data_IF_005493813777
#
_entry.id   IF_005493813777
#
_cell.length_a   1.000
_cell.length_b   1.000
_cell.length_c   1.000
_cell.angle_alpha   90.00
_cell.angle_beta   90.00
_cell.angle_gamma   90.00
#
_symmetry.space_group_name_H-M   'P 1'
#
loop_
_entity.id
_entity.type
_entity.pdbx_description
1 polymer ?
#
# COMPACT_ATOMS: atom_id res chain seq x y z
N UNK A 1 13.38 -15.32 29.48
CA UNK A 1 12.65 -14.79 30.25
C UNK A 1 11.71 -14.58 28.83
N UNK A 2 10.26 -15.17 28.77
CA UNK A 2 9.95 -15.13 27.80
C UNK A 2 8.59 -14.47 27.65
N UNK A 3 8.67 -13.27 26.59
CA UNK A 3 7.84 -12.21 26.56
C UNK A 3 6.57 -12.48 25.22
N UNK A 4 5.21 -12.78 25.48
CA UNK A 4 4.45 -13.48 24.73
C UNK A 4 3.85 -12.04 24.37
N UNK A 5 3.93 -11.87 23.07
CA UNK A 5 3.08 -10.67 22.18
C UNK A 5 1.87 -11.05 22.19
N UNK A 6 0.62 -10.67 22.99
CA UNK A 6 -0.71 -10.30 23.08
C UNK A 6 -0.80 -9.62 21.81
N UNK A 7 -1.70 -10.28 20.72
CA UNK A 7 -2.49 -10.08 19.25
C UNK A 7 -3.81 -9.74 20.09
N UNK A 8 -4.00 -7.77 19.88
CA UNK A 8 -5.86 -7.85 19.62
C UNK A 8 -6.11 -7.91 18.81
N UNK A 9 -6.86 -8.83 19.10
CA UNK A 9 -8.26 -9.01 17.76
C UNK A 9 -9.50 -8.62 18.11
N UNK A 10 -9.73 -7.54 17.35
CA UNK A 10 -10.84 -6.85 16.95
C UNK A 10 -11.81 -7.24 17.09
N UNK A 11 -12.71 -7.72 18.42
CA UNK A 11 -13.56 -8.29 18.03
C UNK A 11 -15.17 -7.55 17.67
N UNK A 12 -15.72 -7.56 16.56
CA UNK A 12 -16.67 -6.66 16.21
C UNK A 12 -18.09 -7.11 16.68
N UNK A 13 -18.65 -6.48 18.25
CA UNK A 13 -19.99 -6.36 18.71
C UNK A 13 -20.80 -6.09 17.54
N UNK A 14 -21.65 -7.06 17.21
CA UNK A 14 -23.15 -7.26 16.73
C UNK A 14 -24.20 -6.97 18.10
N UNK A 15 -24.46 -5.45 17.77
CA UNK A 15 -25.70 -5.51 18.57
C UNK A 15 -26.76 -6.00 18.21
N UNK A 16 -27.27 -7.42 18.42
CA UNK A 16 -28.53 -7.86 18.35
C UNK A 16 -29.64 -7.46 19.38
N UNK A 17 -30.44 -6.59 18.44
CA UNK A 17 -31.57 -6.02 19.14
C UNK A 17 -32.97 -6.78 19.66
N UNK A 18 -33.05 -7.04 20.77
CA UNK A 18 -34.04 -7.92 21.03
C UNK A 18 -35.31 -6.75 21.16
N UNK A 19 -36.09 -7.20 20.02
CA UNK A 19 -37.61 -6.98 20.33
C UNK A 19 -38.75 -7.00 21.26
N UNK A 20 -39.12 -6.57 22.19
CA UNK A 20 -39.79 -6.86 22.96
C UNK A 20 -41.31 -5.78 22.29
N UNK A 21 -42.05 -7.10 21.87
CA UNK A 21 -43.36 -6.54 21.96
C UNK A 21 -44.11 -6.27 23.86
N UNK A 22 -44.86 -5.13 23.68
CA UNK A 22 -45.40 -5.16 24.96
C UNK A 22 -46.28 -3.63 24.84
N UNK A 23 -47.57 -4.00 24.44
CA UNK A 23 -48.60 -3.22 23.91
C UNK A 23 -49.15 -1.65 25.00
N UNK A 24 -49.36 -1.05 25.27
CA UNK A 24 -50.43 -0.03 24.80
C UNK A 24 -51.16 1.17 26.38
N UNK A 25 -50.99 1.75 25.27
CA UNK A 25 -52.13 3.14 25.08
C UNK A 25 -52.22 4.72 26.16
N UNK A 26 -52.64 5.57 24.98
CA UNK A 26 -53.34 7.09 25.37
C UNK A 26 -52.05 8.46 25.86
N UNK A 27 -52.13 9.05 24.90
CA UNK A 27 -53.17 10.07 24.79
C UNK A 27 -52.29 11.40 25.36
N UNK A 28 -52.27 12.87 24.10
CA UNK A 28 -51.83 13.68 24.16
C UNK A 28 -51.20 14.73 23.02
N UNK A 29 -51.87 15.69 22.48
CA UNK A 29 -50.91 16.00 21.11
C UNK A 29 -50.04 16.74 21.51
N UNK A 30 -48.95 16.89 21.25
CA UNK A 30 -48.00 18.13 20.76
C UNK A 30 -47.37 18.17 19.54
N UNK A 31 -47.41 19.01 18.80
CA UNK A 31 -46.44 18.62 17.26
C UNK A 31 -45.12 18.67 17.56
N UNK A 32 -44.61 17.49 17.60
CA UNK A 32 -42.79 17.75 17.31
C UNK A 32 -42.57 17.30 16.16
N UNK A 33 -41.85 17.67 15.03
CA UNK A 33 -41.60 17.24 13.84
C UNK A 33 -40.26 16.60 14.50
N UNK A 34 -40.02 15.18 14.80
CA UNK A 34 -38.77 14.28 14.21
C UNK A 34 -38.30 13.94 12.99
N UNK A 35 -37.98 14.81 12.82
CA UNK A 35 -36.69 15.11 11.77
C UNK A 35 -35.38 13.28 12.23
N UNK A 36 -35.82 12.11 11.93
CA UNK A 36 -34.90 11.29 11.97
C UNK A 36 -33.82 11.87 10.86
N UNK A 37 -32.41 12.48 11.11
CA UNK A 37 -31.82 12.00 10.52
C UNK A 37 -31.10 11.17 10.83
N UNK A 38 -31.38 10.41 10.13
CA UNK A 38 -30.23 9.14 9.15
C UNK A 38 -28.88 10.14 9.60
N UNK A 39 -28.10 9.69 10.72
CA UNK A 39 -26.89 10.17 10.34
C UNK A 39 -26.16 9.80 10.32
N UNK A 40 -25.75 9.90 8.84
CA UNK A 40 -24.79 9.18 7.50
C UNK A 40 -23.45 8.90 9.00
N UNK A 41 -22.89 8.34 8.64
CA UNK A 41 -21.59 8.63 9.35
C UNK A 41 -20.52 9.64 8.84
N UNK A 42 -20.32 10.53 9.20
CA UNK A 42 -19.25 11.25 8.71
C UNK A 42 -17.91 10.65 8.59
N UNK A 43 -17.68 10.55 7.26
CA UNK A 43 -16.02 9.78 6.91
C UNK A 43 -15.35 10.80 7.54
N UNK A 44 -14.55 9.91 7.89
CA UNK A 44 -13.16 10.37 8.63
C UNK A 44 -12.27 10.54 7.25
N UNK A 45 -11.40 12.04 7.51
CA UNK A 45 -10.08 12.31 7.38
C UNK A 45 -8.97 10.95 8.11
N UNK A 46 -8.88 10.48 6.53
CA UNK A 46 -7.46 9.34 7.18
C UNK A 46 -6.37 9.52 5.98
N UNK A 47 -5.43 8.48 6.12
CA UNK A 47 -4.16 8.89 5.48
C UNK A 47 -4.55 8.39 3.96
N UNK A 48 -5.13 7.35 3.77
CA UNK A 48 -5.66 6.76 2.98
C UNK A 48 -6.55 7.74 1.98
N UNK A 49 -6.98 8.35 2.27
CA UNK A 49 -8.25 9.35 1.76
C UNK A 49 -6.99 10.63 1.41
N UNK A 50 -6.34 10.76 1.89
CA UNK A 50 -5.32 11.73 1.72
C UNK A 50 -4.44 11.35 0.42
N UNK A 51 -4.04 10.09 0.52
CA UNK A 51 -3.14 9.69 -0.52
C UNK A 51 -4.03 9.54 -1.72
N UNK A 52 -5.15 8.91 -1.89
CA UNK A 52 -6.13 9.41 -2.82
C UNK A 52 -6.26 10.19 -3.61
N UNK A 53 -6.52 11.51 -2.46
CA UNK A 53 -6.74 12.62 -3.04
C UNK A 53 -5.31 13.24 -3.86
N UNK A 54 -4.48 13.23 -3.40
CA UNK A 54 -3.27 12.88 -4.19
C UNK A 54 -3.02 12.61 -5.43
N UNK A 55 -3.66 11.22 -5.83
CA UNK A 55 -3.52 10.52 -6.94
C UNK A 55 -4.26 10.85 -7.96
N UNK A 56 -5.65 11.66 -7.38
CA UNK A 56 -6.56 11.75 -8.45
C UNK A 56 -6.46 13.40 -8.52
N UNK A 57 -5.53 13.69 -7.88
CA UNK A 57 -4.87 15.34 -8.68
C UNK A 57 -4.07 15.38 -9.79
N UNK A 58 -3.03 13.81 -9.83
CA UNK A 58 -2.63 13.64 -10.77
C UNK A 58 -0.87 13.99 -10.78
N UNK A 59 -0.35 14.05 -9.97
CA UNK A 59 0.81 14.82 -9.77
C UNK A 59 1.69 13.23 -9.30
N UNK A 60 3.26 13.68 -9.63
CA UNK A 60 4.12 12.31 -9.48
C UNK A 60 3.92 12.68 -7.60
N UNK A 61 3.95 11.21 -7.22
CA UNK A 61 3.74 10.19 -6.07
C UNK A 61 4.88 9.53 -5.72
N UNK A 62 5.49 9.56 -4.53
CA UNK A 62 6.67 9.05 -4.09
C UNK A 62 6.31 8.95 -2.68
N UNK A 63 5.83 7.60 -1.71
CA UNK A 63 5.70 7.36 -0.63
C UNK A 63 7.09 6.79 0.12
N UNK A 64 7.43 7.52 1.32
CA UNK A 64 8.94 6.90 2.28
C UNK A 64 8.23 5.55 2.96
N UNK A 65 8.34 4.33 2.68
CA UNK A 65 8.17 3.40 3.65
C UNK A 65 8.76 3.29 4.74
N UNK A 66 10.30 3.25 4.69
CA UNK A 66 11.18 3.26 5.99
C UNK A 66 11.06 4.09 6.73
N UNK A 67 11.30 5.11 5.85
CA UNK A 67 11.73 6.69 6.22
C UNK A 67 10.11 7.45 6.88
N UNK A 68 9.98 7.81 8.23
CA UNK A 68 8.91 7.66 9.35
C UNK A 68 9.64 9.33 9.64
N UNK A 69 8.44 10.28 9.68
CA UNK A 69 8.91 11.32 10.76
C UNK A 69 9.00 11.46 11.96
N UNK A 70 9.60 12.26 12.85
CA UNK A 70 10.18 11.61 13.99
C UNK A 70 8.76 12.03 14.80
N UNK A 71 7.65 11.48 14.60
CA UNK A 71 6.01 11.98 15.26
C UNK A 71 6.42 11.64 16.71
N UNK A 72 6.86 11.02 17.19
CA UNK A 72 6.92 10.64 18.90
C UNK A 72 7.82 12.06 19.50
N UNK A 73 8.79 12.87 18.72
CA UNK A 73 9.49 14.29 18.99
C UNK A 73 8.22 15.22 19.45
N UNK A 74 6.59 14.71 18.44
CA UNK A 74 5.13 15.89 18.23
C UNK A 74 4.45 15.21 19.12
N UNK A 75 4.40 14.23 19.81
CA UNK A 75 3.39 13.56 20.91
C UNK A 75 2.41 12.83 19.84
N UNK A 76 2.68 12.46 18.51
CA UNK A 76 1.83 12.24 17.59
C UNK A 76 2.02 10.19 18.02
N UNK A 77 0.85 8.99 17.29
CA UNK A 77 0.97 8.11 17.66
C UNK A 77 1.36 7.15 16.42
N UNK A 78 1.76 7.54 14.56
CA UNK A 78 2.18 7.40 14.03
C UNK A 78 2.53 8.92 13.05
N UNK A 79 3.31 8.35 12.27
CA UNK A 79 3.31 9.67 10.91
C UNK A 79 3.65 8.60 9.53
N UNK A 80 3.67 9.61 8.47
CA UNK A 80 4.16 9.29 7.11
C UNK A 80 5.01 10.41 6.38
N UNK A 81 6.00 9.79 5.72
CA UNK A 81 6.98 11.00 4.43
C UNK A 81 6.38 10.32 3.02
N UNK A 82 6.13 11.63 2.26
CA UNK A 82 5.63 11.48 1.18
C UNK A 82 6.62 12.65 0.32
N UNK A 83 6.40 12.38 -0.96
CA UNK A 83 6.95 13.62 -1.59
C UNK A 83 6.02 13.55 -2.86
N UNK A 84 5.51 14.69 -3.06
CA UNK A 84 4.61 15.22 -4.16
C UNK A 84 5.16 16.56 -4.74
N UNK A 85 5.17 16.35 -6.32
CA UNK A 85 5.64 16.84 -7.34
C UNK A 85 6.96 17.62 -6.63
N UNK A 86 8.32 16.85 -6.42
CA UNK A 86 9.33 17.41 -5.75
C UNK A 86 8.99 18.15 -4.22
N UNK A 87 7.70 18.07 -3.58
CA UNK A 87 7.62 18.69 -2.18
C UNK A 87 7.15 17.45 -1.13
N UNK A 88 8.31 17.47 -0.25
CA UNK A 88 8.23 17.00 0.70
C UNK A 88 6.86 17.32 1.46
N UNK A 89 6.14 16.32 2.16
CA UNK A 89 5.06 16.58 2.69
C UNK A 89 5.13 15.19 4.16
N UNK A 90 4.95 15.54 5.57
CA UNK A 90 4.82 14.72 6.63
C UNK A 90 3.95 14.64 7.17
N UNK A 91 3.19 13.77 6.99
CA UNK A 91 1.32 13.40 8.03
C UNK A 91 1.59 12.98 9.09
N UNK A 92 1.08 13.18 10.20
CA UNK A 92 1.23 12.67 11.36
C UNK A 92 -0.34 12.76 12.16
N UNK A 93 -0.40 11.54 12.88
CA UNK A 93 -1.79 11.09 12.95
C UNK A 93 -1.46 11.15 15.08
N UNK A 94 -2.43 11.65 15.15
CA UNK A 94 -2.99 11.76 16.82
C UNK A 94 -4.04 11.44 17.04
N UNK A 95 -4.21 10.16 18.73
CA UNK A 95 -5.29 10.17 18.94
C UNK A 95 -6.11 10.52 19.37
N UNK A 96 -6.66 12.18 19.36
CA UNK A 96 -7.38 12.98 19.49
C UNK A 96 -7.05 14.43 19.25
N UNK A 97 -7.92 15.69 19.91
CA UNK A 97 -7.54 16.84 19.56
C UNK A 97 -7.01 17.28 20.87
N UNK A 98 -7.33 16.33 21.90
CA UNK A 98 -6.26 16.58 23.45
C UNK A 98 -5.13 16.68 22.98
N UNK A 99 -4.34 15.44 22.43
CA UNK A 99 -3.38 14.87 22.63
C UNK A 99 -2.30 15.80 20.92
N UNK A 100 -3.07 16.34 20.54
CA UNK A 100 -2.75 17.64 19.27
C UNK A 100 -2.38 18.78 20.11
N UNK A 101 -3.79 19.12 21.08
CA UNK A 101 -3.25 20.30 21.84
C UNK A 101 -2.69 20.16 23.08
N UNK A 102 -2.31 18.85 23.26
CA UNK A 102 -0.71 19.08 24.32
C UNK A 102 0.44 19.63 23.39
N UNK A 103 0.48 18.63 22.34
CA UNK A 103 1.56 18.81 21.42
C UNK A 103 1.65 20.13 20.90
N UNK A 104 0.90 21.11 20.53
CA UNK A 104 1.42 22.14 20.17
C UNK A 104 1.08 23.37 21.29
N UNK A 105 1.18 22.72 22.96
CA UNK A 105 1.45 23.80 24.10
C UNK A 105 3.22 23.65 23.81
N UNK A 106 3.99 22.33 23.65
CA UNK A 106 5.23 21.96 23.32
C UNK A 106 5.80 21.88 22.49
N UNK A 107 5.44 22.59 21.44
CA UNK A 107 5.79 22.18 20.48
C UNK A 107 5.68 24.04 19.10
N UNK A 108 6.27 25.19 19.48
CA UNK A 108 5.76 26.47 18.83
C UNK A 108 5.76 26.15 17.21
N UNK A 109 6.54 25.52 17.13
CA UNK A 109 6.54 25.24 15.20
C UNK A 109 5.52 24.47 14.35
N UNK A 110 4.81 23.53 15.57
CA UNK A 110 3.74 23.72 14.86
C UNK A 110 2.57 24.35 14.55
N UNK A 111 2.75 25.12 15.16
CA UNK A 111 1.34 26.71 14.56
C UNK A 111 1.26 26.49 13.26
N UNK A 112 2.29 26.42 12.10
CA UNK A 112 1.60 26.50 10.70
C UNK A 112 1.55 25.45 10.48
N UNK A 113 1.23 24.11 11.15
CA UNK A 113 0.75 22.82 10.63
C UNK A 113 -0.88 22.54 10.15
N UNK A 114 -1.43 21.82 8.70
CA UNK A 114 -2.60 21.81 8.70
C UNK A 114 -2.75 20.76 9.70
N UNK A 115 -4.34 21.16 10.02
CA UNK A 115 -4.85 19.63 10.67
C UNK A 115 -6.21 19.99 10.52
N UNK A 116 -6.59 18.26 10.03
CA UNK A 116 -8.36 17.61 9.73
C UNK A 116 -8.56 16.41 10.63
N UNK A 117 -9.53 16.58 11.11
CA UNK A 117 -9.47 14.74 11.95
C UNK A 117 -8.48 15.01 12.90
N UNK A 118 -7.86 13.77 12.98
CA UNK A 118 -6.72 13.01 13.53
C UNK A 118 -5.66 13.42 13.04
N UNK A 119 -5.24 14.01 11.57
CA UNK A 119 -4.28 14.30 10.83
C UNK A 119 -3.39 15.85 11.28
N UNK A 120 -2.44 16.09 10.69
CA UNK A 120 -1.64 17.00 11.13
C UNK A 120 -0.79 17.10 9.89
N UNK A 121 -0.51 18.20 8.74
CA UNK A 121 -0.13 18.28 7.71
C UNK A 121 1.61 19.53 7.78
N UNK A 122 2.83 18.68 7.74
CA UNK A 122 3.36 19.41 7.77
C UNK A 122 4.04 19.44 6.15
N UNK A 123 4.36 20.66 5.59
CA UNK A 123 4.50 20.98 3.66
C UNK A 123 4.51 22.17 3.65
N UNK A 124 5.71 22.61 2.76
CA UNK A 124 5.97 23.78 2.53
C UNK A 124 5.42 23.92 1.28
N UNK A 125 4.28 23.30 0.42
CA UNK A 125 3.56 23.22 -0.72
C UNK A 125 2.21 23.77 -0.63
N UNK A 126 2.00 24.70 -1.54
CA UNK A 126 0.68 25.02 -1.29
C UNK A 126 -0.72 24.45 -1.80
N UNK A 127 -0.19 23.99 -3.12
CA UNK A 127 -0.58 22.38 -3.89
C UNK A 127 -1.08 21.59 -2.65
N UNK A 128 -0.12 21.00 -1.89
CA UNK A 128 -0.29 19.95 -0.89
C UNK A 128 -1.45 20.52 -0.23
N UNK A 129 -1.49 21.58 0.28
CA UNK A 129 -1.62 22.13 1.60
C UNK A 129 -3.73 22.28 1.23
N UNK A 130 -3.62 22.78 -0.31
CA UNK A 130 -5.07 22.73 -0.66
C UNK A 130 -5.83 21.45 -1.31
N UNK A 131 -5.21 20.18 -1.54
CA UNK A 131 -5.05 19.36 -1.75
C UNK A 131 -5.69 18.44 -0.46
N UNK A 132 -5.19 18.49 0.68
CA UNK A 132 -5.71 17.94 1.93
C UNK A 132 -6.78 18.98 2.71
N UNK A 133 -6.96 20.25 2.48
CA UNK A 133 -7.78 21.06 2.82
C UNK A 133 -9.22 20.93 2.08
N UNK A 134 -9.55 20.27 1.15
CA UNK A 134 -10.37 20.30 -0.17
C UNK A 134 -11.25 18.96 -0.45
N UNK A 135 -10.08 17.75 0.18
CA UNK A 135 -10.42 16.03 0.12
C UNK A 135 -11.96 16.30 0.71
N UNK A 136 -12.65 15.28 -0.04
CA UNK A 136 -14.15 15.05 0.73
C UNK A 136 -13.82 13.38 0.84
N UNK A 137 -13.94 12.81 2.17
CA UNK A 137 -13.91 11.05 2.25
C UNK A 137 -14.37 10.74 1.37
N UNK A 138 -15.96 11.05 1.88
CA UNK A 138 -16.99 10.37 0.67
C UNK A 138 -16.89 10.07 -0.44
N UNK A 139 -16.34 10.82 -1.04
CA UNK A 139 -16.29 10.59 -2.74
C UNK A 139 -14.48 9.86 -2.90
N UNK A 140 -14.14 9.62 -1.72
CA UNK A 140 -12.93 8.84 -2.28
C UNK A 140 -13.09 7.49 -1.82
N UNK A 141 -14.29 7.04 -0.44
CA UNK A 141 -14.33 5.89 0.24
C UNK A 141 -14.19 4.53 -0.93
N UNK A 142 -15.12 4.60 -2.31
CA UNK A 142 -15.41 4.00 -3.08
C UNK A 142 -14.06 3.27 -4.05
N UNK A 143 -13.04 4.55 -4.18
CA UNK A 143 -12.02 4.12 -4.98
C UNK A 143 -10.96 3.14 -4.20
N UNK A 144 -11.06 3.73 -2.40
CA UNK A 144 -10.20 3.01 -1.60
C UNK A 144 -10.70 1.55 -1.46
N UNK A 145 -11.93 1.50 -1.34
CA UNK A 145 -12.20 0.41 -1.19
C UNK A 145 -12.05 -0.48 -2.71
N UNK A 146 -12.02 -0.22 -4.36
CA UNK A 146 -11.68 -0.72 -4.84
C UNK A 146 -10.30 -1.25 -4.81
N UNK A 147 -9.64 -0.20 -4.53
CA UNK A 147 -8.07 -0.09 -4.39
C UNK A 147 -7.32 -1.61 -3.92
N UNK A 148 -8.43 -1.53 -2.49
CA UNK A 148 -7.78 -2.42 -1.29
C UNK A 148 -8.37 -3.65 -2.43
N UNK A 149 -9.68 -4.10 -2.44
CA UNK A 149 -9.63 -5.03 -3.61
C UNK A 149 -8.93 -5.70 -4.54
N UNK A 150 -8.10 -4.78 -5.01
CA UNK A 150 -7.23 -5.10 -5.64
C UNK A 150 -6.10 -5.69 -5.54
N UNK A 151 -5.64 -5.05 -3.99
CA UNK A 151 -4.74 -5.23 -3.05
C UNK A 151 -4.51 -6.78 -2.75
N UNK A 152 -5.97 -7.10 -2.40
CA UNK A 152 -6.15 -8.36 -1.82
C UNK A 152 -6.41 -9.49 -2.91
N UNK A 153 -6.25 -8.83 -4.06
CA UNK A 153 -6.58 -10.35 -5.23
C UNK A 153 -5.16 -10.35 -5.62
N UNK A 154 -5.66 -12.41 -5.81
CA UNK A 154 -4.17 -13.04 -6.27
C UNK A 154 -4.55 -13.32 -7.72
N UNK A 155 -4.02 -13.05 -8.59
CA UNK A 155 -3.76 -13.20 -10.00
C UNK A 155 -3.06 -14.00 -10.15
N UNK A 156 -3.59 -14.80 -11.26
CA UNK A 156 -3.02 -16.05 -11.73
C UNK A 156 -1.48 -15.67 -13.07
N UNK A 157 -1.37 -16.46 -13.28
CA UNK A 157 -0.23 -16.83 -14.28
C UNK A 157 -0.80 -16.41 -15.48
N UNK A 158 -0.33 -15.27 -16.54
CA UNK A 158 -1.13 -14.88 -17.54
C UNK A 158 -2.40 -13.82 -17.31
N UNK A 159 -2.67 -13.89 -16.08
CA UNK A 159 -3.22 -12.07 -16.01
C UNK A 159 -2.46 -10.69 -15.74
N UNK A 160 -3.31 -9.76 -16.08
CA UNK A 160 -2.55 -8.91 -16.05
C UNK A 160 -2.93 -7.80 -14.92
N UNK A 161 -2.47 -7.50 -13.99
CA UNK A 161 -2.37 -6.50 -13.22
C UNK A 161 -1.77 -5.16 -13.21
N UNK A 162 -2.16 -4.28 -12.46
CA UNK A 162 -1.86 -2.71 -12.57
C UNK A 162 -1.40 -2.62 -10.65
N UNK A 163 0.00 -2.35 -10.92
CA UNK A 163 0.39 -1.45 -9.63
C UNK A 163 1.06 -0.33 -10.15
N UNK A 164 0.60 0.86 -9.14
CA UNK A 164 0.98 2.40 -9.70
C UNK A 164 0.55 2.53 -11.35
N UNK A 165 1.66 3.20 -11.70
CA UNK A 165 2.26 3.48 -12.93
C UNK A 165 2.34 2.00 -14.05
N UNK A 166 2.59 0.78 -13.39
CA UNK A 166 2.72 -0.45 -14.30
C UNK A 166 1.66 -1.04 -14.68
N UNK A 167 1.78 -1.40 -15.97
CA UNK A 167 0.50 -2.45 -16.09
C UNK A 167 1.84 -3.65 -16.26
N UNK A 168 1.34 -4.68 -15.68
CA UNK A 168 2.19 -6.03 -15.37
C UNK A 168 1.44 -7.05 -15.57
N UNK A 169 1.93 -8.28 -16.68
CA UNK A 169 1.48 -9.52 -16.89
C UNK A 169 2.70 -10.50 -16.30
N UNK A 170 2.65 -11.41 -15.95
CA UNK A 170 3.30 -12.69 -15.44
C UNK A 170 2.91 -14.07 -16.15
N UNK A 171 4.05 -13.76 -17.40
CA UNK A 171 3.72 -14.70 -18.46
C UNK A 171 3.65 -16.33 -18.30
N UNK A 172 5.14 -16.86 -17.71
CA UNK A 172 4.67 -17.94 -17.43
C UNK A 172 6.07 -17.86 -16.03
N UNK A 173 6.16 -19.09 -15.33
CA UNK A 173 7.06 -19.51 -14.28
C UNK A 173 7.87 -20.74 -14.60
N UNK A 174 9.18 -20.98 -14.02
CA UNK A 174 9.73 -21.32 -14.64
C UNK A 174 10.70 -21.88 -12.66
N UNK A 175 11.12 -22.98 -12.53
CA UNK A 175 12.35 -22.92 -11.63
C UNK A 175 13.66 -23.67 -12.61
N UNK A 176 14.29 -22.72 -12.22
CA UNK A 176 15.68 -23.40 -12.73
C UNK A 176 17.47 -23.26 -12.47
N UNK A 177 18.13 -24.00 -12.62
CA UNK A 177 19.41 -23.70 -11.78
C UNK A 177 20.12 -22.64 -11.88
N UNK A 178 20.07 -22.01 -13.52
CA UNK A 178 19.93 -20.99 -14.27
C UNK A 178 19.34 -20.00 -14.82
N UNK A 179 20.31 -18.84 -15.26
CA UNK A 179 19.46 -18.12 -16.58
C UNK A 179 21.09 -17.71 -17.10
N UNK A 180 20.55 -17.56 -18.54
CA UNK A 180 21.97 -16.77 -19.48
C UNK A 180 21.98 -16.35 -20.61
N UNK A 181 22.52 -15.67 -21.10
CA UNK A 181 22.71 -14.87 -22.43
C UNK A 181 23.81 -15.36 -23.16
N UNK A 182 23.51 -14.18 -24.42
CA UNK A 182 24.82 -15.05 -25.46
C UNK A 182 26.28 -15.48 -24.49
N UNK A 183 26.46 -14.30 -23.90
CA UNK A 183 27.62 -13.92 -22.92
C UNK A 183 27.78 -14.11 -22.04
N UNK A 184 27.10 -14.68 -21.01
CA UNK A 184 27.24 -14.63 -19.45
C UNK A 184 26.23 -15.30 -19.15
N UNK A 185 26.52 -16.69 -17.72
CA UNK A 185 25.11 -16.73 -17.15
C UNK A 185 25.16 -17.12 -15.79
N UNK A 186 24.40 -16.43 -14.99
CA UNK A 186 23.83 -17.10 -13.55
C UNK A 186 23.27 -17.82 -12.88
N UNK A 187 23.93 -18.19 -11.82
CA UNK A 187 22.82 -19.44 -11.53
C UNK A 187 23.15 -19.16 -9.72
N UNK A 188 21.94 -20.26 -9.60
CA UNK A 188 21.68 -20.67 -7.93
C UNK A 188 22.67 -21.26 -7.28
N UNK A 189 22.96 -20.93 -5.71
CA UNK A 189 23.67 -21.88 -5.49
C UNK A 189 23.65 -23.06 -5.45
N UNK A 190 24.05 -24.29 -4.65
CA UNK A 190 24.39 -25.33 -4.47
C UNK A 190 23.26 -26.13 -3.67
N UNK A 191 22.24 -26.29 -4.32
CA UNK A 191 21.09 -26.65 -3.19
C UNK A 191 19.89 -25.98 -3.67
N UNK A 192 19.75 -24.76 -4.12
CA UNK A 192 18.76 -23.82 -4.67
C UNK A 192 18.71 -23.49 -6.13
N UNK A 193 17.28 -23.18 -6.55
CA UNK A 193 16.87 -22.84 -7.71
C UNK A 193 16.50 -21.41 -7.85
N UNK A 194 16.49 -20.70 -8.94
CA UNK A 194 15.88 -19.82 -9.65
C UNK A 194 14.41 -19.46 -9.56
N UNK A 195 13.26 -19.37 -8.83
CA UNK A 195 11.95 -19.23 -9.78
C UNK A 195 12.51 -18.04 -10.68
N UNK A 196 11.98 -18.17 -11.71
CA UNK A 196 12.18 -17.55 -13.09
C UNK A 196 10.71 -16.89 -13.28
N UNK A 197 10.86 -15.60 -13.23
CA UNK A 197 9.13 -15.09 -13.54
C UNK A 197 9.52 -14.02 -14.73
N UNK A 198 8.97 -14.95 -15.73
CA UNK A 198 9.00 -14.16 -17.15
C UNK A 198 8.17 -12.92 -17.14
N UNK A 199 7.73 -12.22 -17.35
CA UNK A 199 7.18 -10.78 -16.87
C UNK A 199 7.20 -9.65 -18.76
N UNK A 200 5.70 -9.70 -19.06
CA UNK A 200 5.73 -7.89 -19.73
C UNK A 200 5.37 -6.99 -19.08
N UNK A 201 5.81 -6.22 -18.95
CA UNK A 201 5.63 -4.60 -17.77
C UNK A 201 5.55 -3.82 -18.80
N UNK A 202 4.85 -2.41 -18.46
CA UNK A 202 4.61 -1.17 -19.24
C UNK A 202 4.46 -0.08 -18.47
N UNK A 203 5.29 0.46 -18.55
CA UNK A 203 5.22 1.79 -17.82
C UNK A 203 3.96 3.05 -18.43
N UNK A 204 2.96 2.99 -17.46
CA UNK A 204 1.79 3.83 -18.04
C UNK A 204 2.28 5.32 -17.64
N UNK A 205 3.43 5.90 -16.40
CA UNK A 205 4.00 6.98 -16.21
C UNK A 205 4.23 7.77 -17.37
N UNK A 206 4.67 9.12 -16.57
CA UNK A 206 5.02 9.81 -17.36
C UNK A 206 6.58 10.21 -18.07
N UNK A 207 7.99 9.46 -16.85
CA UNK A 207 9.13 9.66 -16.92
C UNK A 207 9.44 8.42 -17.69
N UNK A 208 10.84 8.21 -17.57
CA UNK A 208 11.30 6.77 -17.88
C UNK A 208 11.76 6.00 -16.20
N UNK A 209 11.21 4.88 -16.23
CA UNK A 209 11.42 4.46 -14.94
C UNK A 209 12.24 2.80 -14.89
N UNK A 210 12.69 2.67 -13.83
CA UNK A 210 13.38 1.49 -13.98
C UNK A 210 12.14 0.03 -13.44
N UNK A 211 12.02 -0.93 -13.55
CA UNK A 211 11.04 -1.47 -13.19
C UNK A 211 10.99 -2.21 -11.55
N UNK A 212 12.50 -2.71 -11.97
CA UNK A 212 13.21 -3.35 -10.22
C UNK A 212 14.31 -3.06 -10.45
N UNK A 213 14.66 -2.04 -9.10
CA UNK A 213 16.10 -1.86 -8.50
C UNK A 213 16.11 -1.60 -7.19
N UNK A 214 17.44 -2.04 -6.83
CA UNK A 214 17.61 -2.16 -5.07
C UNK A 214 17.02 -0.68 -4.15
N UNK A 215 16.91 0.14 -4.46
CA UNK A 215 16.26 1.39 -3.60
C UNK A 215 14.93 2.06 -4.74
N UNK A 216 14.82 2.16 -6.11
CA UNK A 216 13.67 2.88 -6.35
C UNK A 216 13.14 1.72 -7.60
N UNK A 217 11.88 1.57 -7.23
CA UNK A 217 10.98 0.44 -8.30
C UNK A 217 10.01 -0.65 -7.56
N UNK A 218 9.60 -1.53 -8.35
CA UNK A 218 8.60 -2.86 -7.56
C UNK A 218 9.67 -3.46 -7.07
N UNK A 219 9.45 -3.80 -6.09
CA UNK A 219 9.65 -4.43 -5.01
C UNK A 219 9.29 -5.92 -5.15
N UNK A 220 9.89 -6.83 -5.33
CA UNK A 220 9.72 -8.49 -6.18
C UNK A 220 9.94 -9.82 -5.02
N UNK A 221 8.69 -9.90 -4.13
CA UNK A 221 9.26 -10.90 -3.41
C UNK A 221 8.38 -12.40 -3.38
N UNK A 222 8.76 -13.53 -2.92
CA UNK A 222 7.81 -14.66 -3.09
C UNK A 222 7.55 -15.38 -1.11
N UNK A 223 6.63 -15.62 -1.54
CA UNK A 223 5.94 -16.17 0.11
C UNK A 223 5.89 -17.78 -0.37
N UNK A 224 6.38 -18.41 0.59
CA UNK A 224 6.25 -20.01 0.82
C UNK A 224 5.41 -20.47 1.79
N UNK A 225 4.43 -20.91 1.91
CA UNK A 225 3.84 -21.14 3.34
C UNK A 225 3.14 -20.19 4.13
N UNK A 226 2.78 -18.91 2.96
CA UNK A 226 2.06 -17.32 4.04
C UNK A 226 3.48 -16.71 4.65
N UNK A 227 4.58 -17.60 4.67
CA UNK A 227 5.49 -17.22 6.16
C UNK A 227 6.86 -17.07 6.09
N UNK A 228 7.78 -17.61 4.68
CA UNK A 228 8.46 -17.71 4.36
C UNK A 228 8.98 -16.81 3.16
N UNK A 229 9.90 -15.51 3.66
CA UNK A 229 10.17 -14.45 2.54
C UNK A 229 11.46 -14.83 1.71
N UNK A 230 10.93 -14.59 0.22
CA UNK A 230 12.82 -14.81 -0.94
C UNK A 230 12.30 -13.68 -1.43
N UNK A 231 13.40 -12.34 -0.94
CA UNK A 231 13.94 -11.74 -2.00
C UNK A 231 14.04 -11.58 -3.45
N UNK A 232 14.10 -11.20 -4.49
CA UNK A 232 14.19 -11.43 -5.85
C UNK A 232 15.80 -10.94 -5.63
N UNK A 233 16.58 -11.24 -6.67
CA UNK A 233 18.47 -11.01 -6.96
C UNK A 233 18.63 -10.75 -8.56
N UNK A 234 19.06 -10.03 -8.11
CA UNK A 234 20.28 -9.14 -9.05
C UNK A 234 20.96 -9.62 -10.16
N UNK A 235 20.35 -10.55 -11.80
CA UNK A 235 21.50 -10.74 -12.49
C UNK A 235 22.01 -9.70 -13.19
N UNK A 236 23.07 -10.01 -14.00
CA UNK A 236 23.78 -9.33 -14.78
C UNK A 236 23.60 -9.83 -16.06
N UNK A 237 22.42 -10.69 -16.53
CA UNK A 237 21.61 -11.19 -17.96
C UNK A 237 21.01 -10.34 -18.64
N UNK A 238 21.49 -10.60 -19.58
CA UNK A 238 20.52 -9.64 -20.65
C UNK A 238 19.12 -10.18 -20.55
N UNK A 239 18.20 -9.35 -20.45
CA UNK A 239 16.65 -9.42 -20.35
C UNK A 239 16.11 -9.54 -18.94
N UNK A 240 17.33 -9.21 -17.20
CA UNK A 240 16.74 -9.36 -16.23
C UNK A 240 16.13 -7.51 -16.04
N UNK A 241 14.80 -7.43 -16.10
CA UNK A 241 14.08 -6.13 -15.38
C UNK A 241 14.51 -5.15 -14.77
N UNK A 242 15.36 -6.23 -14.17
CA UNK A 242 16.25 -4.84 -12.97
C UNK A 242 17.61 -3.90 -13.83
N UNK A 243 18.10 -4.25 -14.75
CA UNK A 243 19.25 -3.52 -15.57
C UNK A 243 18.98 -2.45 -16.29
N UNK A 244 17.63 -1.89 -16.90
CA UNK A 244 17.09 -1.12 -17.87
C UNK A 244 16.37 -0.46 -17.42
N UNK A 245 15.79 0.62 -18.05
CA UNK A 245 14.54 1.45 -17.48
C UNK A 245 13.72 1.40 -18.57
N UNK A 246 12.34 1.57 -18.81
CA UNK A 246 11.20 1.57 -19.31
C UNK A 246 10.57 2.87 -19.72
N UNK A 247 10.65 3.95 -21.05
CA UNK A 247 10.10 4.98 -21.28
C UNK A 247 9.00 5.29 -21.30
N UNK A 248 8.33 6.52 -20.73
CA UNK A 248 7.08 6.59 -20.98
C UNK A 248 5.96 5.88 -22.44
N UNK A 249 4.77 5.48 -21.62
CA UNK A 249 3.78 4.41 -22.70
C UNK A 249 4.19 3.03 -22.80
N UNK A 250 5.68 3.11 -23.15
CA UNK A 250 6.32 2.01 -23.64
C UNK A 250 6.78 0.63 -23.00
N UNK A 251 6.58 -0.33 -23.57
CA UNK A 251 6.57 -2.02 -23.17
C UNK A 251 7.99 -2.74 -22.99
N UNK A 252 8.75 -3.67 -22.16
CA UNK A 252 9.28 -4.28 -22.05
C UNK A 252 8.95 -5.80 -21.77
N UNK A 253 9.50 -6.34 -22.34
CA UNK A 253 9.64 -7.97 -22.14
C UNK A 253 11.08 -8.62 -21.58
N UNK A 254 10.88 -9.37 -20.26
CA UNK A 254 12.19 -9.87 -19.73
C UNK A 254 12.04 -11.05 -18.47
N UNK A 255 12.76 -11.03 -17.77
CA UNK A 255 12.61 -11.94 -16.55
C UNK A 255 12.89 -11.21 -14.85
N UNK A 256 12.71 -11.91 -13.62
CA UNK A 256 13.13 -11.54 -12.69
C UNK A 256 13.38 -12.94 -11.99
N UNK A 257 14.03 -12.87 -11.43
CA UNK A 257 14.76 -14.46 -10.67
C UNK A 257 14.58 -14.19 -8.98
N UNK A 258 13.82 -15.21 -8.42
CA UNK A 258 13.98 -15.32 -6.98
C UNK A 258 14.61 -16.35 -6.30
N UNK A 259 15.81 -16.42 -5.80
CA UNK A 259 16.20 -17.78 -5.37
C UNK A 259 15.76 -18.56 -4.40
N UNK A 260 15.19 -20.03 -4.35
CA UNK A 260 15.00 -20.59 -3.66
C UNK A 260 15.55 -21.92 -3.09
N UNK A 261 15.64 -23.00 -2.15
CA UNK A 261 16.41 -23.72 -1.66
C UNK A 261 15.20 -25.00 -2.15
N UNK A 262 15.90 -26.13 -2.93
CA UNK A 262 15.04 -27.50 -3.14
C UNK A 262 14.21 -27.99 -2.46
N UNK A 263 14.38 -27.82 -1.45
CA UNK A 263 13.01 -28.48 -0.28
C UNK A 263 11.82 -27.63 -0.57
N UNK A 264 12.16 -26.48 -1.01
CA UNK A 264 10.63 -25.71 -1.46
C UNK A 264 10.31 -25.47 -2.63
N UNK A 265 11.73 -26.10 -3.52
CA UNK A 265 11.07 -26.02 -4.99
C UNK A 265 9.81 -26.94 -5.44
N UNK A 266 10.62 -28.13 -4.77
CA UNK A 266 9.59 -29.69 -4.79
C UNK A 266 8.79 -30.17 -3.86
N UNK A 267 8.31 -29.07 -2.91
CA UNK A 267 7.53 -29.11 -1.92
C UNK A 267 5.80 -28.50 -2.63
N UNK A 268 4.96 -29.14 -2.66
CA UNK A 268 3.13 -28.73 -2.86
C UNK A 268 2.84 -27.90 -2.10
N UNK A 269 3.29 -27.28 -1.18
CA UNK A 269 2.53 -25.81 -0.42
C UNK A 269 2.97 -24.80 -1.53
N UNK A 270 2.01 -23.92 -1.17
CA UNK A 270 1.99 -22.65 -1.85
C UNK A 270 3.41 -21.97 -2.00
N UNK A 271 3.26 -21.13 -3.13
CA UNK A 271 4.21 -20.26 -3.63
C UNK A 271 3.33 -18.95 -4.19
N UNK A 272 3.34 -17.42 -3.57
CA UNK A 272 2.71 -16.71 -4.24
C UNK A 272 3.95 -15.36 -4.05
N UNK A 273 3.83 -15.13 -5.18
CA UNK A 273 4.86 -13.70 -5.84
C UNK A 273 4.33 -12.87 -5.28
N UNK A 274 5.00 -11.75 -4.22
CA UNK A 274 4.32 -10.32 -4.75
C UNK A 274 5.22 -8.97 -5.03
N UNK A 275 4.34 -8.50 -6.05
CA UNK A 275 4.99 -7.11 -6.71
C UNK A 275 4.45 -5.74 -5.56
N UNK A 276 5.13 -5.12 -4.77
CA UNK A 276 4.90 -3.93 -3.79
C UNK A 276 5.65 -3.06 -5.04
N UNK A 277 4.80 -1.65 -5.10
CA UNK A 277 5.36 -0.31 -5.10
C UNK A 277 4.61 0.57 -3.87
N UNK A 278 5.08 1.37 -3.30
CA UNK A 278 4.70 2.39 -2.44
C UNK A 278 3.41 1.66 -1.45
N UNK A 279 2.45 2.41 -1.00
CA UNK A 279 1.58 1.15 -0.92
C UNK A 279 0.79 0.35 -1.16
N UNK A 280 1.17 0.06 -2.65
CA UNK A 280 -0.10 -0.44 -3.40
C UNK A 280 0.89 -2.29 -3.49
N UNK A 281 0.37 -3.22 -3.74
CA UNK A 281 0.91 -4.22 -3.86
C UNK A 281 -0.20 -5.10 -4.71
N UNK A 282 0.66 -6.23 -5.41
CA UNK A 282 0.14 -6.99 -5.99
C UNK A 282 0.28 -9.05 -6.05
N UNK A 283 -0.49 -9.56 -6.00
CA UNK A 283 0.17 -11.07 -5.76
C UNK A 283 -0.02 -11.83 -6.52
N UNK A 284 0.73 -12.72 -7.32
CA UNK A 284 0.61 -13.78 -8.34
C UNK A 284 0.56 -14.99 -7.72
N UNK A 285 -0.49 -15.98 -7.68
CA UNK A 285 -0.33 -17.32 -7.00
C UNK A 285 0.38 -18.40 -8.34
N UNK A 286 1.60 -18.82 -7.77
CA UNK A 286 2.34 -19.60 -8.63
C UNK A 286 2.08 -21.07 -8.27
N UNK A 287 1.59 -21.55 -7.45
CA UNK A 287 1.05 -22.75 -6.89
C UNK A 287 0.12 -22.64 -5.67
#
# INVERSE_FOLDING_TARGET
>A
MKAKFLKFSLICMVAVGLMGCGSQNNGGDEASTNNTASSEAQEEVTFDTFVQALKQAGGDLEMYEDDKPYFQLIGADDGWMLDYNDKVAKVYLYEDEKAYKEALKSNDFMKDFIKRDKLTLETSSDEVKEIFNSMDPAKLAESIEEDKKKQDAIYKVGETAVLDNWEITLNTTSFEQSVEDSFFSSSADEGNKFLVLNLSVKNNGTTAEHFTYLIDGVNVKAYYNEKYEYNSVLTSIDGDLSSSSVEPLASSEGFVVIEMPDSVVEAPESIVVEMKQNMEKISWGIR
#
